data_IF_545627512842
#
_entry.id   IF_545627512842
#
_cell.length_a   1.000
_cell.length_b   1.000
_cell.length_c   1.000
_cell.angle_alpha   90.00
_cell.angle_beta   90.00
_cell.angle_gamma   90.00
#
_symmetry.space_group_name_H-M   'P 1'
#
loop_
_entity.id
_entity.type
_entity.pdbx_description
1 polymer ?
#
# COMPACT_ATOMS: atom_id res chain seq x y z
N UNK A 1 -0.68 6.43 -5.96
CA UNK A 1 0.02 5.63 -5.10
C UNK A 1 0.89 5.99 -3.84
N UNK A 2 2.08 6.17 -4.54
CA UNK A 2 3.17 6.75 -3.62
C UNK A 2 3.07 7.67 -2.16
N UNK A 3 1.95 8.51 -2.90
CA UNK A 3 1.68 9.88 -1.77
C UNK A 3 0.86 9.37 -0.51
N UNK A 4 -0.21 8.30 -0.58
CA UNK A 4 -0.95 7.37 0.21
C UNK A 4 0.08 6.43 1.23
N UNK A 5 1.12 6.17 0.29
CA UNK A 5 2.39 5.38 1.21
C UNK A 5 3.23 5.82 2.53
N UNK A 6 3.87 7.56 1.58
CA UNK A 6 4.05 8.29 2.30
C UNK A 6 3.38 8.48 3.45
N UNK A 7 2.35 8.95 3.33
CA UNK A 7 0.82 9.56 4.14
C UNK A 7 0.80 8.66 5.69
N UNK A 8 0.91 7.35 5.30
CA UNK A 8 0.39 5.95 6.10
C UNK A 8 2.09 5.65 6.48
N UNK A 9 3.14 5.92 6.32
CA UNK A 9 4.48 5.52 6.96
C UNK A 9 4.73 7.21 7.54
N UNK A 10 3.60 8.30 7.74
CA UNK A 10 4.19 9.27 8.69
C UNK A 10 3.00 9.11 9.43
N UNK A 11 2.39 8.47 9.55
CA UNK A 11 1.17 8.20 11.15
C UNK A 11 1.87 7.06 12.20
N UNK A 12 2.67 5.94 11.51
CA UNK A 12 3.11 4.86 12.35
C UNK A 12 4.63 5.04 12.00
N UNK A 13 5.23 4.66 12.98
CA UNK A 13 6.83 4.07 12.31
C UNK A 13 6.59 2.81 12.57
N UNK A 14 5.81 1.77 13.29
CA UNK A 14 5.55 0.47 12.94
C UNK A 14 4.96 -0.06 11.74
N UNK A 15 3.95 0.69 11.36
CA UNK A 15 3.66 0.47 9.77
C UNK A 15 4.48 0.90 8.74
N UNK A 16 5.49 1.74 8.75
CA UNK A 16 6.13 2.80 7.79
C UNK A 16 7.62 1.49 7.77
N UNK A 17 7.99 1.06 8.82
CA UNK A 17 8.72 0.20 8.97
C UNK A 17 8.17 -1.62 8.04
N UNK A 18 6.99 -2.11 8.19
CA UNK A 18 6.51 -2.75 7.38
C UNK A 18 5.94 -2.86 5.54
N UNK A 19 5.32 -1.59 5.56
CA UNK A 19 5.20 -1.03 3.98
C UNK A 19 6.15 -1.29 2.61
N UNK A 20 7.18 -1.13 3.04
CA UNK A 20 8.11 -1.19 1.79
C UNK A 20 8.29 -2.80 1.19
N UNK A 21 7.54 -3.80 2.22
CA UNK A 21 7.39 -5.25 2.23
C UNK A 21 6.25 -5.03 1.81
N UNK A 22 5.44 -4.75 1.60
CA UNK A 22 3.89 -5.17 1.18
C UNK A 22 3.61 -5.12 -0.53
N UNK A 23 2.71 -5.81 -0.77
CA UNK A 23 1.93 -5.21 -1.81
C UNK A 23 0.73 -4.86 -2.04
N UNK A 24 0.41 -4.27 -3.00
CA UNK A 24 -0.73 -3.01 -3.15
C UNK A 24 -1.44 -4.00 -4.19
N UNK A 25 -2.82 -3.53 -3.29
CA UNK A 25 -4.07 -3.88 -4.65
C UNK A 25 -4.80 -2.33 -4.85
N UNK A 26 -5.53 -2.51 -5.65
CA UNK A 26 -6.56 -1.32 -6.33
C UNK A 26 -7.30 -1.70 -6.62
N UNK A 27 -8.74 -1.07 -6.07
CA UNK A 27 -9.98 -2.40 -6.26
C UNK A 27 -9.87 -3.42 -6.75
N UNK A 28 -9.21 -4.51 -5.94
CA UNK A 28 -8.70 -5.84 -6.34
C UNK A 28 -7.96 -6.19 -7.71
N UNK A 29 -7.07 -4.96 -7.83
CA UNK A 29 -6.21 -5.32 -8.99
C UNK A 29 -4.87 -4.96 -8.57
N UNK A 30 -3.73 -5.93 -8.88
CA UNK A 30 -2.36 -5.37 -8.53
C UNK A 30 -1.91 -4.20 -8.90
N UNK A 31 -1.65 -3.51 -7.84
CA UNK A 31 -0.76 -1.96 -8.25
C UNK A 31 0.83 -2.39 -8.19
N UNK A 32 1.16 -2.95 -9.76
CA UNK A 32 3.00 -2.29 -9.87
C UNK A 32 3.41 -1.09 -10.22
N UNK A 33 2.55 -0.26 -10.36
CA UNK A 33 3.14 1.42 -10.60
C UNK A 33 2.87 1.99 -9.58
N UNK A 34 3.98 2.26 -8.58
CA UNK A 34 3.38 3.31 -7.59
C UNK A 34 3.26 4.55 -7.69
N UNK A 35 3.96 5.05 -9.16
CA UNK A 35 2.99 5.99 -9.52
C UNK A 35 1.40 6.30 -9.92
N UNK A 36 0.76 4.95 -10.03
CA UNK A 36 -0.72 5.34 -10.36
C UNK A 36 -1.27 6.25 -9.36
N UNK A 37 -1.91 7.30 -9.97
CA UNK A 37 -2.89 8.40 -9.56
C UNK A 37 -4.14 7.36 -8.88
N UNK A 38 -4.13 7.42 -8.15
CA UNK A 38 -5.36 7.09 -7.17
C UNK A 38 -6.86 8.45 -6.86
N UNK A 39 -7.92 7.83 -7.44
CA UNK A 39 -8.72 8.85 -7.02
C UNK A 39 -10.08 8.71 -5.85
N UNK A 40 -10.47 9.36 -6.14
CA UNK A 40 -11.19 9.13 -4.61
C UNK A 40 -12.90 8.10 -4.69
N UNK A 41 -12.90 7.12 -3.90
CA UNK A 41 -13.45 6.06 -3.56
C UNK A 41 -12.47 4.90 -4.37
N UNK A 42 -11.60 5.12 -4.44
CA UNK A 42 -10.53 3.49 -4.66
C UNK A 42 -10.19 3.43 -3.51
N UNK A 43 -10.57 1.91 -3.45
CA UNK A 43 -10.01 0.90 -1.80
C UNK A 43 -8.58 0.40 -2.74
N UNK A 44 -7.97 0.54 -1.36
CA UNK A 44 -6.20 0.26 -1.48
C UNK A 44 -6.32 -0.56 -0.56
N UNK A 45 -6.26 -2.25 -0.53
CA UNK A 45 -5.58 -3.41 0.15
C UNK A 45 -3.78 -3.18 0.09
N UNK A 46 -3.66 -3.56 1.27
CA UNK A 46 -1.67 -2.96 1.82
C UNK A 46 -1.44 -4.80 2.24
N UNK A 47 -1.29 -5.35 1.83
CA UNK A 47 -0.67 -7.07 2.06
C UNK A 47 0.64 -7.16 2.27
N UNK A 48 1.06 -7.31 3.37
CA UNK A 48 2.14 -7.80 4.35
C UNK A 48 2.57 -9.15 3.14
N UNK A 49 3.85 -9.43 2.98
CA UNK A 49 4.55 -10.63 2.80
C UNK A 49 3.41 -12.02 3.48
N UNK A 50 2.97 -12.70 3.11
CA UNK A 50 2.36 -13.50 3.17
C UNK A 50 2.97 -14.60 4.12
N UNK A 51 2.62 -14.45 5.47
CA UNK A 51 3.29 -15.91 6.69
C UNK A 51 2.82 -16.86 6.52
N UNK A 52 2.56 -17.30 5.18
CA UNK A 52 1.67 -18.70 4.85
C UNK A 52 2.89 -19.54 4.79
N UNK A 53 2.70 -20.97 5.59
CA UNK A 53 3.41 -21.67 6.09
C UNK A 53 2.55 -23.22 6.16
#
# INVERSE_FOLDING_TARGET
MAQLVEALAGRDPRLAAVLPRCSYLCDEVAVRDHAAVLHSGDTVDVLPPFAGG
#
